data_IF_275937275855
#
_entry.id   IF_275937275855
#
_cell.length_a   1.000
_cell.length_b   1.000
_cell.length_c   1.000
_cell.angle_alpha   90.00
_cell.angle_beta   90.00
_cell.angle_gamma   90.00
#
_symmetry.space_group_name_H-M   'P 1'
#
loop_
_entity.id
_entity.type
_entity.pdbx_description
1 polymer ?
#
# COMPACT_ATOMS: atom_id res chain seq x y z
N UNK A 1 -9.17 10.34 -4.14
CA UNK A 1 -8.20 9.44 -3.99
C UNK A 1 -8.63 8.13 -5.26
N UNK A 2 -8.25 7.31 -5.98
CA UNK A 2 -8.67 6.24 -6.20
C UNK A 2 -8.01 5.21 -5.91
N UNK A 3 -9.24 4.34 -5.06
CA UNK A 3 -9.36 3.54 -4.23
C UNK A 3 -8.96 1.91 -5.25
N UNK A 4 -8.40 1.12 -4.44
CA UNK A 4 -7.71 -0.14 -5.07
C UNK A 4 -9.25 -1.28 -4.79
N UNK A 5 -9.30 -1.92 -5.85
CA UNK A 5 -10.33 -3.27 -5.27
C UNK A 5 -9.60 -4.75 -5.49
N UNK A 6 -9.50 -5.29 -4.85
CA UNK A 6 -9.39 -6.70 -4.75
C UNK A 6 -9.33 -7.44 -6.24
N UNK A 7 -10.39 -7.18 -6.84
CA UNK A 7 -10.36 -7.20 -8.37
C UNK A 7 -9.36 -7.17 -9.20
N UNK A 8 -8.67 -5.67 -9.27
CA UNK A 8 -7.49 -5.71 -9.29
C UNK A 8 -6.24 -6.64 -9.11
N UNK A 9 -5.96 -7.35 -7.62
CA UNK A 9 -5.08 -7.59 -7.21
C UNK A 9 -4.14 -8.65 -7.94
N UNK A 10 -5.08 -9.56 -9.04
CA UNK A 10 -3.89 -10.67 -9.64
C UNK A 10 -3.26 -9.40 -10.97
N UNK A 11 -3.77 -8.45 -11.50
CA UNK A 11 -3.34 -7.50 -12.62
C UNK A 11 -2.22 -6.93 -11.74
N UNK A 12 -1.76 -6.62 -10.46
CA UNK A 12 -1.06 -5.64 -9.61
C UNK A 12 -0.05 -6.37 -9.47
N UNK A 13 -0.23 -7.90 -9.30
CA UNK A 13 1.29 -9.13 -9.44
C UNK A 13 1.30 -9.57 -10.60
N UNK A 14 1.06 -9.04 -11.97
CA UNK A 14 1.41 -9.24 -13.33
C UNK A 14 2.44 -8.14 -13.57
N UNK A 15 2.47 -7.34 -12.78
CA UNK A 15 3.70 -6.00 -12.74
C UNK A 15 4.39 -5.89 -11.72
N UNK A 16 4.45 -6.71 -10.98
CA UNK A 16 5.22 -6.37 -9.11
C UNK A 16 4.56 -5.60 -8.52
N UNK A 17 3.41 -5.15 -8.46
CA UNK A 17 3.17 -3.78 -7.93
C UNK A 17 2.78 -3.76 -6.53
N UNK A 18 2.82 -2.55 -5.61
CA UNK A 18 2.36 -2.65 -4.73
C UNK A 18 0.83 -2.07 -4.36
N UNK A 19 0.52 -2.77 -3.12
CA UNK A 19 -1.03 -1.91 -1.96
C UNK A 19 -0.58 -0.96 -0.94
N UNK A 20 -0.80 0.15 -1.13
CA UNK A 20 -0.77 1.20 0.18
C UNK A 20 -2.26 0.94 1.00
N UNK A 21 -1.90 0.63 2.15
CA UNK A 21 -3.43 0.56 2.97
C UNK A 21 -4.21 2.09 3.68
N UNK A 22 -2.87 2.46 4.39
CA UNK A 22 -3.84 3.75 4.86
C UNK A 22 -3.70 5.21 4.68
N UNK A 23 -3.92 4.94 3.03
CA UNK A 23 -4.34 6.37 2.18
C UNK A 23 -5.29 6.96 3.04
N UNK A 24 -5.47 7.75 3.94
CA UNK A 24 -6.76 8.45 4.74
C UNK A 24 -7.90 7.52 4.76
N UNK A 25 -7.38 6.07 5.37
CA UNK A 25 -8.32 5.01 5.25
C UNK A 25 -9.08 4.34 3.75
N UNK A 26 -8.28 4.69 2.36
CA UNK A 26 -8.15 3.92 1.60
C UNK A 26 -6.93 3.00 1.29
N UNK A 27 -7.44 2.11 0.51
CA UNK A 27 -6.77 1.39 -0.16
C UNK A 27 -6.27 1.60 -1.93
N UNK A 28 -4.59 1.91 -1.73
CA UNK A 28 -4.42 2.36 -3.36
C UNK A 28 -3.45 1.54 -3.70
N UNK A 29 -3.20 1.53 -4.51
CA UNK A 29 -2.54 0.61 -6.12
C UNK A 29 -1.53 1.35 -6.62
N UNK A 30 -0.03 0.66 -6.53
CA UNK A 30 0.70 1.58 -7.31
C UNK A 30 1.50 0.33 -8.46
N UNK A 31 1.67 0.26 -9.58
CA UNK A 31 1.47 -0.57 -10.77
C UNK A 31 1.49 -0.02 -11.93
N UNK A 32 2.42 -0.55 -12.88
CA UNK A 32 2.41 -0.12 -14.35
C UNK A 32 1.19 -0.75 -14.65
N UNK A 33 0.63 0.30 -15.44
CA UNK A 33 -0.47 0.10 -16.01
C UNK A 33 -2.30 0.02 -15.53
N UNK A 34 -1.51 0.76 -13.96
CA UNK A 34 -2.23 1.18 -12.90
C UNK A 34 -2.51 2.73 -13.28
N UNK A 35 -3.98 3.32 -12.33
CA UNK A 35 -4.17 5.02 -12.29
C UNK A 35 -2.48 5.22 -11.76
N UNK A 36 -2.15 5.38 -10.70
CA UNK A 36 -0.99 5.19 -10.22
C UNK A 36 0.34 4.28 -10.71
N UNK A 37 1.07 4.26 -12.15
CA UNK A 37 2.12 4.43 -12.72
C UNK A 37 3.44 3.93 -12.10
N UNK A 38 3.56 4.94 -11.21
CA UNK A 38 4.61 5.17 -9.99
C UNK A 38 4.17 5.68 -8.85
N UNK A 39 5.24 5.76 -7.98
CA UNK A 39 5.10 6.44 -6.87
C UNK A 39 5.61 7.78 -6.89
N UNK A 40 5.76 8.54 -8.39
CA UNK A 40 5.53 9.38 -8.57
C UNK A 40 4.29 10.28 -8.93
N UNK A 41 3.52 9.44 -9.88
CA UNK A 41 2.06 9.81 -10.00
C UNK A 41 1.46 9.42 -9.06
N UNK A 42 1.58 9.00 -8.28
CA UNK A 42 0.44 8.80 -6.58
C UNK A 42 0.79 10.12 -5.81
N UNK A 43 1.98 10.75 -5.81
CA UNK A 43 2.54 11.63 -4.80
C UNK A 43 1.96 12.84 -5.33
N UNK A 44 1.85 13.23 -6.84
CA UNK A 44 1.32 13.91 -7.63
C UNK A 44 -0.21 14.17 -7.33
N UNK A 45 -0.82 13.38 -7.46
CA UNK A 45 -1.98 13.30 -7.14
C UNK A 45 -2.52 13.52 -5.73
N UNK A 46 -2.13 12.65 -5.03
CA UNK A 46 -1.63 12.93 -3.10
C UNK A 46 -1.88 14.46 -2.63
N UNK A 47 -0.69 15.26 -3.41
CA UNK A 47 -1.03 16.83 -3.21
C UNK A 47 -2.06 17.17 -4.13
N UNK A 48 -2.35 16.64 -4.93
CA UNK A 48 -3.46 17.55 -5.33
C UNK A 48 -5.18 17.25 -4.77
N UNK A 49 -5.04 16.30 -3.75
CA UNK A 49 -6.36 16.01 -3.39
C UNK A 49 -6.10 16.31 -1.66
N UNK A 50 -5.16 16.37 -0.93
CA UNK A 50 -4.75 16.54 0.37
C UNK A 50 -3.61 17.81 0.63
N UNK A 51 -2.45 17.08 0.56
CA UNK A 51 -1.78 18.56 0.37
C UNK A 51 -0.28 17.64 0.52
N UNK A 52 0.65 18.50 0.04
CA UNK A 52 1.86 18.15 0.63
C UNK A 52 2.19 18.18 1.85
N UNK A 53 1.78 19.15 2.72
CA UNK A 53 2.31 19.40 4.26
C UNK A 53 1.78 17.44 5.05
N UNK A 54 0.37 17.49 4.55
CA UNK A 54 -0.22 16.05 5.12
C UNK A 54 0.38 15.41 4.55
N UNK A 55 1.01 15.24 3.77
CA UNK A 55 1.96 14.36 2.83
C UNK A 55 3.45 14.04 3.82
N UNK A 56 3.91 14.88 3.95
CA UNK A 56 5.02 15.08 4.79
C UNK A 56 5.03 14.71 6.31
N UNK A 57 3.57 15.22 6.95
CA UNK A 57 3.60 14.51 8.37
C UNK A 57 3.18 12.98 8.40
N UNK A 58 2.29 12.37 7.30
CA UNK A 58 2.49 10.96 7.34
C UNK A 58 4.02 10.37 7.15
N UNK A 59 4.77 11.16 6.74
CA UNK A 59 6.15 10.55 6.18
C UNK A 59 7.23 10.51 7.63
N UNK A 60 6.67 10.98 8.50
CA UNK A 60 6.83 11.72 10.05
C UNK A 60 8.06 13.22 9.93
N UNK A 61 7.67 13.75 9.03
CA UNK A 61 8.13 15.36 8.72
C UNK A 61 7.32 16.20 9.86
N UNK A 62 8.14 17.43 9.87
CA UNK A 62 7.00 18.61 10.46
C UNK A 62 5.88 19.01 9.37
N UNK A 63 6.78 19.10 8.75
CA UNK A 63 5.67 20.39 7.47
C UNK A 63 6.82 19.70 5.84
N UNK A 64 6.14 19.95 4.68
CA UNK A 64 6.55 19.89 3.18
C UNK A 64 7.95 20.81 3.56
N UNK A 65 8.69 21.46 3.93
CA UNK A 65 9.16 22.58 3.59
C UNK A 65 10.24 21.85 4.33
N UNK A 66 10.02 21.04 5.75
CA UNK A 66 11.64 20.28 6.08
C UNK A 66 11.82 18.43 4.99
N UNK A 67 10.57 18.34 4.97
CA UNK A 67 10.76 17.40 3.74
C UNK A 67 11.01 17.74 2.67
N UNK A 68 10.99 18.38 1.77
CA UNK A 68 11.95 18.68 0.75
C UNK A 68 13.70 19.46 1.09
N UNK A 69 13.27 20.21 2.34
CA UNK A 69 14.68 20.36 2.30
C UNK A 69 15.31 19.41 2.97
N UNK A 70 15.07 18.32 3.49
CA UNK A 70 15.95 16.61 3.67
C UNK A 70 15.77 16.12 2.36
N UNK A 71 14.97 16.13 0.86
CA UNK A 71 15.23 15.42 0.16
C UNK A 71 16.18 15.89 -0.92
N UNK A 72 15.96 17.71 -1.27
CA UNK A 72 16.71 18.13 -1.74
C UNK A 72 18.07 18.70 -1.48
N UNK A 73 18.34 17.77 -0.06
CA UNK A 73 19.91 18.28 0.48
C UNK A 73 20.93 17.50 -0.05
N UNK A 74 22.29 17.58 -0.53
CA UNK A 74 23.48 16.94 -0.88
C UNK A 74 23.41 15.72 -0.48
N UNK A 75 22.98 15.22 0.69
CA UNK A 75 23.43 14.18 1.96
C UNK A 75 22.39 12.70 1.59
N UNK A 76 21.52 13.39 0.83
CA UNK A 76 20.21 12.49 0.84
C UNK A 76 20.12 12.14 -0.93
N UNK A 77 20.11 10.91 -1.03
CA UNK A 77 20.16 10.22 -2.46
C UNK A 77 18.85 10.30 -2.60
N UNK A 78 17.82 11.44 -3.39
CA UNK A 78 16.22 11.13 -3.64
C UNK A 78 16.32 10.19 -4.91
N UNK A 79 15.72 8.95 -5.27
CA UNK A 79 14.98 8.04 -5.85
C UNK A 79 13.80 7.68 -5.82
N UNK A 80 13.46 6.75 -7.17
CA UNK A 80 11.81 6.02 -7.22
C UNK A 80 11.69 4.73 -6.07
N UNK A 81 13.31 4.67 -5.65
CA UNK A 81 13.17 3.59 -4.93
C UNK A 81 12.86 3.69 -3.64
N UNK A 82 13.67 4.97 -2.76
CA UNK A 82 13.79 5.50 -1.47
C UNK A 82 12.15 5.99 -1.67
N UNK A 83 11.33 6.74 -2.24
CA UNK A 83 9.91 7.33 -1.76
C UNK A 83 9.36 6.12 -2.16
N UNK A 84 8.91 5.17 -2.62
CA UNK A 84 8.30 4.13 -2.86
C UNK A 84 8.75 3.27 -1.23
N UNK A 85 9.52 3.51 -1.03
CA UNK A 85 9.94 2.39 0.40
C UNK A 85 9.89 3.13 1.65
N UNK A 86 9.88 4.71 1.68
CA UNK A 86 9.13 5.53 2.81
C UNK A 86 7.96 5.30 2.57
N UNK A 87 7.14 5.48 1.33
CA UNK A 87 5.30 5.11 0.79
C UNK A 87 5.19 4.08 2.15
N UNK A 88 6.09 2.84 1.56
CA UNK A 88 5.40 1.42 2.18
C UNK A 88 5.29 1.33 3.30
N UNK A 89 6.17 2.57 4.31
CA UNK A 89 6.65 2.17 5.68
C UNK A 89 5.19 2.92 6.41
N UNK A 90 5.01 4.58 5.54
CA UNK A 90 4.34 5.26 6.37
C UNK A 90 3.09 5.32 5.91
N UNK A 91 2.75 4.35 5.19
CA UNK A 91 1.28 3.68 4.58
C UNK A 91 0.75 2.18 4.52
N UNK A 92 1.49 1.72 5.50
CA UNK A 92 1.16 0.21 5.63
C UNK A 92 1.13 -0.82 4.53
N UNK A 93 2.56 -0.65 3.71
CA UNK A 93 2.37 -0.62 2.23
C UNK A 93 3.08 -2.05 2.04
N UNK A 94 1.87 -3.11 1.56
CA UNK A 94 2.60 -4.51 1.04
C UNK A 94 2.43 -4.30 -0.55
N UNK A 95 3.36 -6.05 -0.55
CA UNK A 95 3.45 -6.41 -2.17
C UNK A 95 2.76 -7.06 -2.72
N UNK A 96 1.96 -6.91 -3.77
CA UNK A 96 1.06 -8.01 -4.22
C UNK A 96 0.88 -8.89 -3.79
N UNK A 97 2.27 -9.83 -3.98
CA UNK A 97 2.46 -11.14 -4.17
C UNK A 97 2.17 -11.68 -2.23
N UNK A 98 2.52 -10.82 -1.44
CA UNK A 98 2.43 -10.98 -0.14
C UNK A 98 1.20 -10.95 0.29
N UNK A 99 0.28 -9.81 -0.28
CA UNK A 99 -1.29 -9.50 -0.11
C UNK A 99 -1.76 -11.16 -0.65
N UNK A 100 -1.63 -11.48 -1.58
CA UNK A 100 -2.57 -12.62 -2.09
C UNK A 100 -2.10 -13.86 -1.09
N UNK A 101 -1.06 -14.48 -0.55
CA UNK A 101 -0.29 -15.33 0.48
C UNK A 101 -1.30 -14.71 0.99
N UNK A 102 -1.26 -13.47 2.28
CA UNK A 102 -2.45 -13.42 3.08
C UNK A 102 -3.88 -13.90 2.71
N UNK A 103 -4.14 -13.61 1.86
CA UNK A 103 -5.71 -13.76 1.43
C UNK A 103 -5.93 -15.31 0.91
N UNK A 104 -4.87 -15.81 0.55
CA UNK A 104 -4.91 -17.46 0.40
C UNK A 104 -4.73 -18.27 1.90
N UNK A 105 -3.41 -17.46 3.12
CA UNK A 105 -3.54 -18.47 4.17
C UNK A 105 -4.84 -17.63 5.22
N UNK A 106 -5.85 -16.65 5.18
CA UNK A 106 -7.28 -16.15 5.74
C UNK A 106 -8.31 -17.53 4.83
N UNK A 107 -8.12 -17.53 4.22
CA UNK A 107 -8.92 -18.81 3.35
C UNK A 107 -9.06 -19.96 3.78
N UNK A 108 -7.97 -20.71 3.63
CA UNK A 108 -7.23 -21.54 4.59
C UNK A 108 -8.27 -22.24 5.74
N UNK A 109 -7.94 -20.64 6.61
CA UNK A 109 -7.97 -20.91 8.39
C UNK A 109 -9.58 -20.72 8.26
N UNK A 110 -10.37 -19.53 8.02
CA UNK A 110 -11.58 -19.97 7.61
C UNK A 110 -12.32 -21.59 7.29
N UNK A 111 -11.39 -22.42 5.95
CA UNK A 111 -12.11 -23.39 5.94
C UNK A 111 -12.33 -24.34 6.84
N UNK A 112 -10.84 -24.68 7.66
CA UNK A 112 -10.51 -25.28 8.65
C UNK A 112 -11.24 -25.00 10.03
N UNK A 113 -11.72 -23.55 10.11
CA UNK A 113 -12.07 -23.51 11.21
C UNK A 113 -13.69 -23.88 10.56
N UNK A 114 -14.35 -23.86 9.75
CA UNK A 114 -15.49 -24.54 9.50
C UNK A 114 -15.83 -25.95 9.92
N UNK A 115 -14.68 -26.81 9.49
CA UNK A 115 -15.29 -28.16 9.06
C UNK A 115 -14.24 -28.64 10.72
N UNK A 116 -13.84 -28.00 11.41
CA UNK A 116 -13.75 -28.57 12.91
C UNK A 116 -14.93 -28.03 13.35
N UNK A 117 -15.68 -27.06 13.24
CA UNK A 117 -17.46 -27.27 13.80
C UNK A 117 -18.05 -27.98 13.47
N UNK A 118 -17.96 -28.80 12.33
CA UNK A 118 -18.46 -29.57 11.60
C UNK A 118 -18.17 -31.13 12.65
N UNK A 119 -17.18 -31.08 12.37
CA UNK A 119 -16.77 -32.57 13.26
C UNK A 119 -17.12 -32.68 14.38
N UNK A 120 -17.21 -30.96 15.55
CA UNK A 120 -18.13 -30.91 16.73
C UNK A 120 -19.22 -31.35 17.09
N UNK A 121 -20.25 -30.99 15.49
CA UNK A 121 -21.62 -31.56 15.72
C UNK A 121 -22.16 -32.71 15.53
N UNK A 122 -21.04 -33.53 14.21
CA UNK A 122 -21.25 -34.51 14.27
C UNK A 122 -20.58 -35.72 14.90
N UNK A 123 -20.51 -35.14 16.02
CA UNK A 123 -19.59 -36.53 16.95
C UNK A 123 -20.50 -36.39 18.06
N UNK A 124 -21.47 -35.67 18.07
CA UNK A 124 -22.79 -35.82 19.06
C UNK A 124 -23.97 -36.65 18.78
#
# INVERSE_FOLDING_TARGET
>A
MIEFEDSQLRKLQEVGGVVLNDVHGERVAIGKEFEYENVFSFMVHYFGFYTADDFAEKLGYHDAIEMFQFWFSKDTKLSEYNLLAWCMESFEGIYADDLADEYDYEQQNYLEAEDAKRGQLAGK
#
